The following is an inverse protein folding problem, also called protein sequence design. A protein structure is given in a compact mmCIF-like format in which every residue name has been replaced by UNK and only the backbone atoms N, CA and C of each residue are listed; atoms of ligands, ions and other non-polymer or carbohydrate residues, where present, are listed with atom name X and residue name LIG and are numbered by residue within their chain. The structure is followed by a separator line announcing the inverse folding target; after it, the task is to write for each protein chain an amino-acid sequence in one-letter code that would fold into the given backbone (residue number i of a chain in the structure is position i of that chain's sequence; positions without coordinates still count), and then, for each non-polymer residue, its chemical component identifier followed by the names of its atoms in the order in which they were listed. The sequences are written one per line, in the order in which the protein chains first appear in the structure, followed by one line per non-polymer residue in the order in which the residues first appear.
data_IF_734829057090
#
_entry.id   IF_734829057090
#
_cell.length_a   1.000
_cell.length_b   1.000
_cell.length_c   1.000
_cell.angle_alpha   90.00
_cell.angle_beta   90.00
_cell.angle_gamma   90.00
#
_symmetry.space_group_name_H-M   'P 1'
#
loop_
_entity.id
_entity.type
_entity.pdbx_description
1 polymer ?
#
# COMPACT_ATOMS: atom_id res chain seq x y z
N UNK A 1 4.02 -1.54 -19.97
CA UNK A 1 5.65 -1.54 -18.93
C UNK A 1 5.39 -2.95 -18.20
N UNK A 2 5.86 -4.25 -19.09
CA UNK A 2 5.46 -5.46 -18.14
C UNK A 2 6.90 -5.44 -16.93
N UNK A 3 6.15 -4.84 -15.95
CA UNK A 3 7.66 -4.91 -15.26
C UNK A 3 7.83 -6.20 -14.15
N UNK A 4 8.60 -6.84 -14.52
CA UNK A 4 9.26 -7.60 -14.33
C UNK A 4 9.67 -7.88 -12.59
N UNK A 5 8.87 -8.13 -12.00
CA UNK A 5 8.83 -8.32 -10.22
C UNK A 5 10.05 -9.48 -10.07
N UNK A 6 10.72 -10.38 -10.57
CA UNK A 6 11.12 -11.66 -9.72
C UNK A 6 12.64 -11.03 -9.43
N UNK A 7 12.62 -9.66 -10.19
CA UNK A 7 13.94 -9.02 -9.40
C UNK A 7 14.05 -8.34 -8.08
N UNK A 8 12.82 -8.55 -7.31
CA UNK A 8 12.49 -7.86 -6.02
C UNK A 8 12.98 -8.54 -4.81
N UNK A 9 13.89 -9.49 -4.79
CA UNK A 9 14.48 -10.87 -4.03
C UNK A 9 13.74 -10.35 -2.74
N UNK A 10 13.79 -9.04 -2.33
CA UNK A 10 13.21 -8.66 -1.18
C UNK A 10 12.05 -8.32 -0.18
N UNK A 11 11.00 -8.52 -1.88
CA UNK A 11 9.53 -7.79 -1.63
C UNK A 11 8.65 -9.10 -1.46
N UNK A 12 7.97 -9.22 -0.74
CA UNK A 12 6.40 -10.26 -1.15
C UNK A 12 5.59 -9.04 -1.37
N UNK A 13 5.10 -9.76 -3.11
CA UNK A 13 3.60 -8.68 -3.36
C UNK A 13 2.38 -9.83 -4.15
N UNK A 14 1.85 -9.83 -4.51
CA UNK A 14 0.14 -10.22 -4.64
C UNK A 14 -0.28 -9.40 -5.76
N UNK A 15 -0.94 -9.70 -6.43
CA UNK A 15 -2.12 -9.13 -7.36
C UNK A 15 -3.66 -9.12 -7.08
N UNK A 16 -3.71 -7.88 -6.60
CA UNK A 16 -5.53 -7.80 -6.28
C UNK A 16 -6.47 -6.98 -7.21
N UNK A 17 -7.27 -7.67 -7.26
CA UNK A 17 -8.66 -6.68 -8.21
C UNK A 17 -9.47 -5.80 -7.64
N UNK A 18 -8.59 -5.66 -6.20
CA UNK A 18 -9.61 -4.37 -5.80
C UNK A 18 -8.94 -3.02 -6.16
N UNK A 19 -9.52 -1.97 -6.45
CA UNK A 19 -9.44 -0.83 -6.84
C UNK A 19 -9.24 0.36 -5.67
N UNK A 20 -7.62 0.45 -5.36
CA UNK A 20 -7.60 0.76 -4.47
C UNK A 20 -7.51 2.58 -4.55
N UNK A 21 -8.36 3.37 -4.29
CA UNK A 21 -8.34 5.37 -4.24
C UNK A 21 -6.57 5.64 -4.54
N UNK A 22 -6.17 5.55 -3.75
CA UNK A 22 -4.75 6.06 -3.73
C UNK A 22 -3.69 5.12 -3.32
N UNK A 23 -2.20 5.58 -3.32
CA UNK A 23 -1.25 4.74 -3.11
C UNK A 23 -0.90 4.79 -1.19
N UNK A 24 -1.17 3.96 -0.62
CA UNK A 24 -0.42 3.46 0.72
C UNK A 24 0.46 3.06 1.42
N UNK A 25 1.39 3.95 2.41
CA UNK A 25 2.46 3.13 2.42
C UNK A 25 2.73 3.56 4.23
N UNK A 26 2.48 1.79 4.99
CA UNK A 26 1.95 1.49 6.10
C UNK A 26 3.95 1.32 6.90
N UNK A 27 4.41 2.15 7.63
CA UNK A 27 5.57 1.91 8.27
C UNK A 27 5.39 2.19 10.24
N UNK A 28 5.19 1.50 11.11
CA UNK A 28 5.54 1.62 12.52
C UNK A 28 3.98 2.18 12.43
N UNK A 29 4.13 3.75 13.17
CA UNK A 29 2.74 4.26 13.65
C UNK A 29 2.33 5.02 12.21
N UNK A 30 3.02 5.09 11.45
CA UNK A 30 3.10 6.68 10.29
C UNK A 30 2.28 5.81 8.45
N UNK A 31 1.60 6.47 8.74
CA UNK A 31 0.94 5.92 7.05
C UNK A 31 1.77 7.59 5.99
N UNK A 32 1.58 7.13 4.83
CA UNK A 32 1.69 8.02 3.72
C UNK A 32 0.43 7.74 2.79
N UNK A 33 -0.76 8.95 2.58
CA UNK A 33 -1.33 8.66 1.47
C UNK A 33 -0.49 9.74 0.10
N UNK A 34 -0.95 9.09 -0.96
CA UNK A 34 0.39 9.42 -2.09
C UNK A 34 -1.04 9.54 -2.96
N UNK A 35 -1.64 10.81 -3.78
CA UNK A 35 -2.45 10.78 -4.56
C UNK A 35 -1.44 11.17 -5.86
N UNK A 36 -1.15 10.58 -6.82
CA UNK A 36 -1.07 11.00 -8.15
C UNK A 36 -1.50 11.59 -9.12
N UNK A 37 -0.86 12.81 -9.80
CA UNK A 37 -1.29 14.03 -10.57
C UNK A 37 -0.39 14.74 -11.41
N UNK A 38 -0.53 15.32 -11.62
CA UNK A 38 0.72 16.79 -12.18
C UNK A 38 1.57 17.12 -11.22
N UNK A 39 0.52 17.35 -10.48
CA UNK A 39 1.12 17.81 -9.14
C UNK A 39 0.94 17.11 -7.81
N UNK A 40 1.66 15.72 -7.56
CA UNK A 40 1.60 14.69 -6.56
C UNK A 40 1.41 15.43 -5.06
N UNK A 41 0.45 14.93 -4.50
CA UNK A 41 0.13 15.14 -3.20
C UNK A 41 0.47 13.75 -1.85
N UNK A 42 0.85 13.95 -1.05
CA UNK A 42 1.66 13.34 0.05
C UNK A 42 0.29 13.69 1.34
N UNK A 43 0.06 12.82 2.17
CA UNK A 43 -0.18 12.77 3.29
C UNK A 43 0.17 11.91 4.58
N UNK A 44 0.90 13.09 5.18
CA UNK A 44 1.92 11.93 6.20
C UNK A 44 1.04 12.38 7.77
N UNK A 45 0.05 10.99 8.09
CA UNK A 45 -0.47 10.60 9.39
C UNK A 45 0.48 10.40 10.53
N UNK A 46 0.92 10.63 11.60
CA UNK A 46 1.37 10.30 12.38
C UNK A 46 0.27 9.72 13.51
N UNK A 47 -0.46 8.55 13.99
CA UNK A 47 -1.11 7.99 14.66
C UNK A 47 -0.95 6.64 14.35
N UNK A 48 -0.68 5.52 15.92
CA UNK A 48 -0.75 4.37 15.87
C UNK A 48 -2.25 4.24 15.75
N UNK A 49 -2.98 4.06 15.83
CA UNK A 49 -4.72 3.61 16.16
C UNK A 49 -4.78 3.97 14.41
N UNK A 50 -4.66 4.98 13.61
CA UNK A 50 -4.91 4.56 12.48
C UNK A 50 -3.95 3.68 11.08
N UNK A 51 -2.67 3.89 11.61
CA UNK A 51 -1.72 2.31 10.40
C UNK A 51 -2.19 1.40 11.29
N UNK A 52 -2.54 0.76 12.57
CA UNK A 52 -3.48 -0.49 12.93
C UNK A 52 -4.85 -0.74 11.92
N UNK A 53 -5.72 0.56 12.39
CA UNK A 53 -6.73 0.22 10.85
C UNK A 53 -6.33 -0.41 9.77
N UNK A 54 -5.54 0.46 9.25
CA UNK A 54 -4.93 0.53 7.52
C UNK A 54 -4.36 -0.76 7.74
N UNK A 55 -3.50 -1.27 8.44
CA UNK A 55 -2.34 -2.67 8.16
C UNK A 55 -3.71 -3.97 8.26
N UNK A 56 -4.64 -3.61 9.71
CA UNK A 56 -5.72 -4.55 9.14
C UNK A 56 -6.44 -4.77 7.78
N UNK A 57 -6.99 -3.34 7.16
CA UNK A 57 -7.28 -3.70 5.71
C UNK A 57 -6.50 -4.17 5.04
N UNK A 58 -4.98 -3.84 4.75
CA UNK A 58 -4.24 -4.75 3.79
C UNK A 58 -4.04 -5.95 3.86
N UNK A 59 -4.11 -6.46 5.43
CA UNK A 59 -4.21 -7.70 5.92
C UNK A 59 -4.86 -8.30 5.09
N UNK A 60 -6.23 -7.96 5.17
CA UNK A 60 -7.66 -8.75 4.43
C UNK A 60 -7.59 -8.72 2.96
N UNK A 61 -7.31 -7.32 2.45
CA UNK A 61 -7.37 -8.01 1.22
C UNK A 61 -5.88 -8.92 0.60
N UNK A 62 -4.57 -8.52 1.54
CA UNK A 62 -3.50 -9.22 1.32
C UNK A 62 -4.13 -11.03 1.51
N UNK A 63 -5.48 -11.45 1.88
CA UNK A 63 -6.03 -12.71 2.24
C UNK A 63 -6.31 -13.31 0.73
N UNK A 64 -7.09 -12.09 0.35
CA UNK A 64 -7.72 -12.59 -1.11
C UNK A 64 -7.49 -12.31 -2.73
N UNK A 65 -5.85 -11.65 -2.03
CA UNK A 65 -4.85 -11.32 -3.55
C UNK A 65 -4.26 -12.64 -3.82
N UNK A 66 -3.97 -12.75 -5.07
CA UNK A 66 -3.39 -13.89 -5.73
C UNK A 66 -1.65 -13.79 -6.09
N UNK A 67 -1.16 -14.49 -5.81
CA UNK A 67 0.67 -14.18 -6.25
C UNK A 67 1.21 -14.34 -7.76
#
# INVERSE_FOLDING_TARGET
MDDDFSKLKLYHYKFSNINFPTNINIHNNNIVILVWGDSPVAFLVHSKQVADKYRKYFEEVWKMAKK
#
